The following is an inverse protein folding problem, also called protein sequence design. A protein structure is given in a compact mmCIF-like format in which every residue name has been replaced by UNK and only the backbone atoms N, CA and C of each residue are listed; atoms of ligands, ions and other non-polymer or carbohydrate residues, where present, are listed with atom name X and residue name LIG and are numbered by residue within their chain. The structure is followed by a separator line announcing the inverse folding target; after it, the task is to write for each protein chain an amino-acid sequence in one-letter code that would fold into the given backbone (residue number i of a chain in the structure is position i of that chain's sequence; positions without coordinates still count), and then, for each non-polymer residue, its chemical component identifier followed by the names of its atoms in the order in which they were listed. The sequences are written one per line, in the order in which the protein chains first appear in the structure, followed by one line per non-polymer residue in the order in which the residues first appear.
data_IF_529034715974
#
_entry.id   IF_529034715974
#
_cell.length_a   1.000
_cell.length_b   1.000
_cell.length_c   1.000
_cell.angle_alpha   90.00
_cell.angle_beta   90.00
_cell.angle_gamma   90.00
#
_symmetry.space_group_name_H-M   'P 1'
#
loop_
_entity.id
_entity.type
_entity.pdbx_description
1 polymer ?
#
# COMPACT_ATOMS: atom_id res chain seq x y z
N UNK A 1 -13.42 -36.07 22.42
CA UNK A 1 -12.36 -35.01 21.82
C UNK A 1 -12.62 -34.37 21.20
N UNK A 2 -13.17 -33.00 21.23
CA UNK A 2 -13.23 -32.04 20.50
C UNK A 2 -12.00 -31.27 19.89
N UNK A 3 -12.31 -31.72 18.29
CA UNK A 3 -11.07 -31.30 17.89
C UNK A 3 -11.04 -29.48 17.67
N UNK A 4 -10.47 -28.71 18.23
CA UNK A 4 -10.54 -27.28 17.96
C UNK A 4 -9.75 -27.11 16.54
N UNK A 5 -10.40 -26.85 15.15
CA UNK A 5 -10.02 -25.97 13.91
C UNK A 5 -8.90 -25.44 14.54
N UNK A 6 -7.46 -25.40 13.68
CA UNK A 6 -6.49 -24.60 13.48
C UNK A 6 -7.21 -23.02 13.34
N UNK A 7 -7.26 -22.31 14.05
CA UNK A 7 -7.49 -21.44 13.61
C UNK A 7 -6.50 -20.65 12.73
N UNK A 8 -7.67 -20.32 11.12
CA UNK A 8 -6.98 -20.23 9.84
C UNK A 8 -6.49 -18.27 10.24
N UNK A 9 -4.96 -18.25 10.49
CA UNK A 9 -4.25 -17.21 10.53
C UNK A 9 -5.24 -16.07 9.35
N UNK A 10 -6.42 -15.51 9.66
CA UNK A 10 -6.89 -14.41 8.81
C UNK A 10 -5.81 -13.52 8.62
N UNK A 11 -4.78 -13.74 7.45
CA UNK A 11 -4.11 -13.09 6.76
C UNK A 11 -4.18 -11.37 7.14
N UNK A 12 -3.22 -10.98 7.57
CA UNK A 12 -3.86 -10.07 8.25
C UNK A 12 -2.85 -8.47 7.34
N UNK A 13 -3.62 -7.38 7.03
CA UNK A 13 -2.49 -6.45 6.59
C UNK A 13 -1.99 -6.02 7.24
N UNK A 14 -2.05 -5.83 8.66
CA UNK A 14 -0.53 -5.45 9.37
C UNK A 14 0.60 -5.54 9.16
N UNK A 15 1.73 -4.92 9.31
CA UNK A 15 2.73 -5.26 9.18
C UNK A 15 3.37 -4.10 7.98
N UNK A 16 4.64 -4.22 7.76
CA UNK A 16 5.55 -3.32 6.95
C UNK A 16 5.57 -4.04 5.18
N UNK A 17 5.27 -3.22 4.20
CA UNK A 17 5.12 -3.41 3.05
C UNK A 17 6.37 -2.99 2.53
N UNK A 18 7.07 -3.34 1.24
CA UNK A 18 7.31 -2.77 0.40
C UNK A 18 7.53 -2.85 -1.08
N UNK A 19 7.67 -2.14 -1.89
CA UNK A 19 8.17 -2.42 -3.12
C UNK A 19 8.92 -1.69 -4.17
N UNK A 20 9.83 -2.42 -4.48
CA UNK A 20 11.60 -1.58 -5.03
C UNK A 20 11.82 -1.71 -6.55
N UNK A 21 12.03 -0.51 -7.47
CA UNK A 21 12.44 -0.93 -9.04
C UNK A 21 14.30 -1.15 -8.42
N UNK A 22 14.89 -1.90 -9.18
CA UNK A 22 15.95 -1.70 -9.42
C UNK A 22 16.63 -1.08 -10.77
N UNK A 23 15.68 -0.94 -11.89
CA UNK A 23 16.25 0.25 -12.69
C UNK A 23 15.52 1.37 -13.15
N UNK A 24 16.07 2.05 -14.06
CA UNK A 24 15.03 3.67 -14.17
C UNK A 24 15.36 3.94 -13.42
N UNK A 25 13.83 4.64 -13.07
CA UNK A 25 13.65 6.23 -11.82
C UNK A 25 14.04 5.30 -10.59
N UNK A 26 13.73 4.03 -10.34
CA UNK A 26 14.52 3.40 -9.52
C UNK A 26 12.76 3.80 -8.10
N UNK A 27 11.82 3.56 -9.00
CA UNK A 27 10.40 3.63 -8.11
C UNK A 27 10.65 2.67 -6.83
N UNK A 28 9.80 3.36 -5.75
CA UNK A 28 9.10 2.45 -4.21
C UNK A 28 8.85 3.15 -3.71
N UNK A 29 8.02 2.51 -3.29
CA UNK A 29 6.48 2.72 -2.40
C UNK A 29 7.00 1.34 -0.64
N UNK A 30 5.90 2.51 -0.13
CA UNK A 30 6.42 1.47 1.66
C UNK A 30 4.86 1.69 2.09
N UNK A 31 4.61 0.69 2.90
CA UNK A 31 3.71 1.06 3.83
C UNK A 31 3.36 0.43 5.45
N UNK A 32 3.69 1.10 5.84
CA UNK A 32 3.72 0.85 7.54
C UNK A 32 1.86 0.55 8.22
N UNK A 33 1.56 -0.68 8.23
CA UNK A 33 0.23 -0.69 8.87
C UNK A 33 0.13 -1.77 10.26
N UNK A 34 -1.03 -1.04 11.02
CA UNK A 34 -1.91 -1.47 12.04
C UNK A 34 -3.09 -1.73 11.42
N UNK A 35 -3.46 -2.72 12.29
CA UNK A 35 -4.60 -3.26 12.20
C UNK A 35 -5.49 -3.80 13.55
N UNK A 36 -6.05 -3.07 13.55
CA UNK A 36 -7.26 -3.64 14.76
C UNK A 36 -8.99 -3.59 14.49
N UNK A 37 -9.16 -5.02 14.37
CA UNK A 37 -10.34 -5.31 13.45
C UNK A 37 -10.51 -5.24 12.20
N UNK A 38 -11.10 -4.68 11.78
CA UNK A 38 -11.77 -3.80 10.69
C UNK A 38 -11.12 -2.52 10.09
N UNK A 39 -10.70 -1.86 11.38
CA UNK A 39 -9.77 -1.04 10.98
C UNK A 39 -8.61 -1.14 10.60
N UNK A 40 -7.76 -0.43 9.48
CA UNK A 40 -6.61 -0.11 9.37
C UNK A 40 -5.85 1.54 9.65
N UNK A 41 -4.55 1.69 10.09
CA UNK A 41 -4.16 3.04 10.27
C UNK A 41 -3.10 2.79 9.80
N UNK A 42 -2.11 3.87 9.03
CA UNK A 42 -0.54 3.52 8.56
C UNK A 42 -0.28 5.18 8.28
N UNK A 43 1.21 4.68 7.65
CA UNK A 43 1.97 5.85 7.17
C UNK A 43 2.17 4.91 5.21
N UNK A 44 1.92 6.12 4.39
CA UNK A 44 2.25 5.20 2.98
C UNK A 44 3.47 6.11 2.81
N UNK A 45 4.25 6.30 1.65
CA UNK A 45 5.08 6.69 0.99
C UNK A 45 5.20 5.65 -0.56
N UNK A 46 4.89 6.94 -1.55
CA UNK A 46 5.58 6.67 -3.30
C UNK A 46 6.47 7.96 -3.74
N UNK A 47 7.29 7.49 -4.47
CA UNK A 47 8.16 8.37 -4.89
C UNK A 47 9.58 7.28 -5.65
N UNK A 48 10.77 8.04 -6.12
CA UNK A 48 11.63 7.61 -6.67
C UNK A 48 12.93 7.86 -5.72
N UNK A 49 14.24 7.32 -6.49
CA UNK A 49 15.36 7.90 -5.83
C UNK A 49 15.97 9.21 -6.12
N UNK A 50 14.74 9.75 -6.58
CA UNK A 50 15.29 11.40 -7.39
C UNK A 50 14.85 12.52 -6.71
N UNK A 51 13.99 11.92 -5.76
CA UNK A 51 13.37 12.80 -4.73
C UNK A 51 11.91 13.30 -5.17
N UNK A 52 11.54 12.78 -5.93
CA UNK A 52 9.89 13.28 -6.14
C UNK A 52 9.23 11.80 -5.25
N UNK A 53 8.11 12.26 -4.89
CA UNK A 53 7.38 11.27 -4.30
C UNK A 53 6.24 12.24 -3.00
N UNK A 54 5.04 11.16 -2.90
CA UNK A 54 4.31 11.58 -1.59
C UNK A 54 4.49 11.13 -0.79
N UNK A 55 4.34 11.15 0.18
CA UNK A 55 4.23 10.24 1.91
C UNK A 55 3.07 11.38 2.75
N UNK A 56 2.09 10.42 3.73
CA UNK A 56 2.03 10.72 4.90
C UNK A 56 0.99 9.58 5.48
N UNK A 57 -0.01 9.45 6.25
CA UNK A 57 -0.76 8.92 6.78
C UNK A 57 -1.99 8.26 5.83
N UNK A 58 -2.41 7.34 6.29
CA UNK A 58 -3.64 6.77 6.15
C UNK A 58 -4.31 5.95 6.55
N UNK A 59 -5.65 6.14 6.75
CA UNK A 59 -7.02 5.14 7.14
C UNK A 59 -7.56 4.39 6.40
N UNK A 60 -8.20 3.32 7.12
CA UNK A 60 -8.84 1.80 5.90
C UNK A 60 -9.80 1.64 6.46
N UNK A 61 -10.45 0.73 5.90
CA UNK A 61 -11.67 0.05 6.57
C UNK A 61 -11.50 -1.36 5.74
N UNK A 62 -11.36 -2.68 6.14
CA UNK A 62 -11.58 -3.75 5.73
C UNK A 62 -13.58 -4.16 4.94
N UNK A 63 -13.54 -4.42 3.92
CA UNK A 63 -14.73 -4.52 3.51
C UNK A 63 -14.71 -5.51 2.41
N UNK A 64 -15.22 -6.91 2.92
CA UNK A 64 -14.92 -8.20 2.56
C UNK A 64 -13.42 -8.51 2.51
N UNK A 65 -13.17 -8.56 1.02
CA UNK A 65 -11.46 -8.76 0.91
C UNK A 65 -10.73 -7.69 0.49
N UNK A 66 -11.03 -6.66 1.02
CA UNK A 66 -10.53 -5.33 0.30
C UNK A 66 -10.20 -4.47 1.65
N UNK A 67 -9.46 -3.82 1.44
CA UNK A 67 -9.19 -2.83 2.59
C UNK A 67 -9.03 -1.20 1.68
N UNK A 68 -10.03 -1.03 1.87
CA UNK A 68 -10.41 0.56 1.25
C UNK A 68 -9.58 1.27 2.39
N UNK A 69 -9.24 2.41 1.42
CA UNK A 69 -8.03 3.61 2.24
C UNK A 69 -8.45 4.57 1.56
N UNK A 70 -7.88 5.44 2.30
CA UNK A 70 -8.08 7.03 2.39
C UNK A 70 -6.90 7.65 2.57
N UNK A 71 -6.17 8.39 1.86
CA UNK A 71 -4.91 9.19 1.99
C UNK A 71 -4.94 10.31 2.60
N UNK A 72 -3.69 11.00 3.30
CA UNK A 72 -3.75 12.25 3.31
C UNK A 72 -1.74 12.38 3.11
N UNK A 73 -1.45 13.90 2.34
CA UNK A 73 -0.29 14.11 2.07
C UNK A 73 0.30 15.00 3.74
N UNK A 74 1.54 14.72 3.96
CA UNK A 74 2.59 15.16 5.00
C UNK A 74 2.44 16.77 3.98
N UNK A 75 3.35 16.56 3.01
CA UNK A 75 3.77 17.50 2.45
C UNK A 75 2.51 19.21 1.97
N UNK A 76 2.33 19.99 3.04
CA UNK A 76 1.10 20.98 2.34
C UNK A 76 1.48 21.57 0.93
N UNK A 77 2.82 21.37 0.18
CA UNK A 77 3.03 21.96 -1.01
C UNK A 77 2.33 20.81 -2.13
N UNK A 78 2.11 20.03 -1.47
CA UNK A 78 1.45 18.50 -2.20
C UNK A 78 0.23 19.86 -3.37
N UNK A 79 0.42 19.70 -4.24
CA UNK A 79 -1.37 20.13 -5.25
C UNK A 79 -2.03 19.21 -5.34
N UNK A 80 -1.84 18.08 -4.36
CA UNK A 80 -3.04 16.75 -5.52
C UNK A 80 -3.57 16.59 -3.58
N UNK A 81 -4.31 16.22 -3.61
CA UNK A 81 -4.38 15.45 -2.58
C UNK A 81 -5.24 15.86 -0.94
N UNK A 82 -5.68 15.34 -0.01
CA UNK A 82 -6.14 15.81 1.31
C UNK A 82 -4.71 16.18 1.89
N UNK A 83 -4.51 17.14 2.55
CA UNK A 83 -3.32 17.31 4.05
C UNK A 83 -3.86 16.78 5.05
N UNK A 84 -2.70 16.20 5.89
CA UNK A 84 -3.41 15.50 6.88
C UNK A 84 -3.34 16.45 7.92
N UNK A 85 -4.89 16.55 9.10
CA UNK A 85 -4.88 14.98 9.41
C UNK A 85 -6.14 15.00 8.31
N UNK A 86 -6.65 15.82 7.53
CA UNK A 86 -8.04 14.96 6.75
C UNK A 86 -7.30 14.15 5.62
N UNK A 87 -8.50 13.33 5.41
CA UNK A 87 -8.18 12.14 4.57
C UNK A 87 -9.15 12.06 3.52
N UNK A 88 -8.40 11.55 2.26
CA UNK A 88 -9.83 11.55 1.25
C UNK A 88 -10.70 10.44 1.45
N UNK A 89 -12.05 10.69 1.00
CA UNK A 89 -12.90 10.03 1.70
C UNK A 89 -13.94 9.42 0.51
N UNK A 90 -13.83 10.40 -0.34
CA UNK A 90 -14.59 10.22 -1.49
C UNK A 90 -14.48 8.92 -2.90
N UNK A 91 -13.39 8.95 -2.88
CA UNK A 91 -12.39 8.17 -3.79
C UNK A 91 -11.48 7.10 -3.59
N UNK A 92 -11.64 6.15 -2.37
CA UNK A 92 -10.58 5.62 -1.87
C UNK A 92 -9.81 4.00 -2.96
N UNK A 93 -8.54 4.05 -2.64
CA UNK A 93 -7.98 3.14 -3.63
C UNK A 93 -7.74 2.35 -2.30
N UNK A 94 -7.99 0.64 -2.98
CA UNK A 94 -8.04 -0.33 -2.22
C UNK A 94 -6.60 -1.19 -1.85
N UNK A 95 -6.60 -2.13 -1.74
CA UNK A 95 -5.59 -3.26 -1.13
C UNK A 95 -6.14 -4.54 -1.55
N UNK A 96 -5.65 -5.65 -2.06
CA UNK A 96 -6.37 -6.70 -1.89
C UNK A 96 -4.67 -8.00 -1.50
N UNK A 97 -4.74 -8.28 -0.30
CA UNK A 97 -3.78 -9.21 0.46
C UNK A 97 -3.86 -10.60 -0.56
N UNK A 98 -2.96 -10.88 -0.56
CA UNK A 98 -3.02 -12.76 -1.32
C UNK A 98 -1.13 -13.02 -0.93
N UNK A 99 -1.43 -13.28 0.54
CA UNK A 99 -0.62 -14.30 1.30
C UNK A 99 0.71 -13.27 1.48
N UNK A 100 1.72 -12.91 1.09
CA UNK A 100 2.78 -12.41 1.25
C UNK A 100 2.70 -10.82 0.45
N UNK A 101 1.86 -11.23 -0.31
CA UNK A 101 1.65 -10.03 -1.53
C UNK A 101 0.56 -9.51 -0.97
N UNK A 102 1.01 -7.51 -1.53
CA UNK A 102 -0.62 -6.77 -1.26
C UNK A 102 -0.62 -6.18 -2.62
N UNK A 103 -1.55 -6.34 -3.40
CA UNK A 103 -1.94 -5.60 -4.89
C UNK A 103 -2.30 -4.53 -4.25
N UNK A 104 -1.91 -3.02 -4.73
CA UNK A 104 -2.09 -1.75 -4.46
C UNK A 104 -3.43 -1.44 -6.21
N UNK A 105 -4.82 -1.35 -5.96
CA UNK A 105 -5.40 -0.83 -6.60
C UNK A 105 -5.77 0.56 -6.66
N UNK A 106 -5.24 1.94 -7.52
CA UNK A 106 -5.91 3.00 -7.69
C UNK A 106 -6.96 3.18 -8.52
N UNK A 107 -7.63 4.79 -8.17
CA UNK A 107 -8.37 4.70 -9.04
C UNK A 107 -8.06 5.65 -10.40
N UNK A 108 -8.62 5.28 -11.27
CA UNK A 108 -8.52 5.88 -12.73
C UNK A 108 -9.89 6.28 -13.17
N UNK A 109 -10.26 7.03 -13.32
CA UNK A 109 -11.80 7.39 -14.02
C UNK A 109 -12.72 6.60 -12.81
N UNK A 110 -13.59 6.26 -13.75
CA UNK A 110 -14.80 5.10 -13.09
C UNK A 110 -14.20 3.93 -12.37
N UNK A 111 -12.88 3.12 -13.12
CA UNK A 111 -12.82 2.07 -12.29
C UNK A 111 -11.44 2.18 -11.57
N UNK A 112 -10.75 1.08 -10.97
CA UNK A 112 -9.55 0.95 -10.20
C UNK A 112 -8.66 -0.07 -10.93
N UNK A 113 -7.09 0.52 -11.14
CA UNK A 113 -6.65 -0.37 -11.64
C UNK A 113 -5.29 -1.05 -11.25
N UNK A 114 -4.96 -2.28 -10.96
CA UNK A 114 -3.48 -2.69 -10.39
C UNK A 114 -2.74 -1.40 -10.88
N UNK A 115 -1.91 -1.26 -9.64
CA UNK A 115 -1.30 0.33 -9.86
C UNK A 115 0.72 -0.78 -9.55
N UNK A 116 0.76 -1.24 -8.44
CA UNK A 116 1.98 -2.22 -8.03
C UNK A 116 1.42 -3.37 -7.10
N UNK A 117 2.91 -4.06 -6.74
CA UNK A 117 2.81 -5.17 -5.65
C UNK A 117 3.53 -4.99 -5.05
N UNK A 118 2.90 -4.70 -3.55
CA UNK A 118 4.06 -4.65 -2.31
C UNK A 118 4.13 -6.01 -1.53
N UNK A 119 5.58 -6.42 -1.30
CA UNK A 119 5.59 -7.38 -0.62
C UNK A 119 6.15 -7.26 0.63
N UNK A 120 5.47 -8.28 1.63
CA UNK A 120 5.84 -8.01 3.50
C UNK A 120 7.24 -8.13 3.48
N UNK A 121 7.41 -7.09 4.61
CA UNK A 121 9.04 -7.31 4.78
C UNK A 121 9.29 -8.68 5.86
N UNK A 122 9.94 -9.24 5.93
CA UNK A 122 10.16 -9.99 6.91
C UNK A 122 11.06 -10.03 6.87
N UNK A 123 11.79 -10.15 8.32
CA UNK A 123 13.16 -10.24 9.14
C UNK A 123 13.77 -11.24 8.83
N UNK A 124 14.91 -11.28 7.98
CA UNK A 124 15.84 -11.58 7.75
C UNK A 124 16.06 -12.84 6.01
N UNK A 125 14.75 -12.22 5.27
CA UNK A 125 14.60 -12.53 4.34
C UNK A 125 14.80 -11.27 3.12
N UNK A 126 15.18 -11.53 1.94
CA UNK A 126 15.31 -10.34 0.69
C UNK A 126 13.90 -10.42 0.21
N UNK A 127 13.42 -9.02 0.51
CA UNK A 127 12.22 -8.85 -0.48
C UNK A 127 12.10 -8.78 -2.14
N UNK A 128 11.56 -9.22 -2.58
CA UNK A 128 11.76 -9.06 -3.90
C UNK A 128 11.99 -7.56 -4.27
N UNK A 129 12.54 -7.62 -5.35
CA UNK A 129 12.71 -6.31 -6.46
C UNK A 129 12.19 -6.38 -7.66
N UNK A 130 11.97 -5.68 -8.66
CA UNK A 130 11.06 -4.99 -10.23
C UNK A 130 12.49 -4.63 -10.55
N UNK A 131 12.92 -5.58 -11.54
CA UNK A 131 13.23 -5.13 -12.76
C UNK A 131 13.03 -4.71 -14.08
N UNK A 132 11.45 -4.89 -13.85
CA UNK A 132 11.10 -4.10 -15.28
C UNK A 132 10.53 -2.53 -14.96
N UNK A 133 11.20 -2.31 -15.78
CA UNK A 133 11.29 -0.31 -16.48
C UNK A 133 10.60 -0.39 -17.96
N UNK A 134 9.44 0.80 -17.60
CA UNK A 134 8.99 1.39 -18.44
C UNK A 134 10.44 1.95 -19.15
N UNK A 135 10.45 1.74 -21.01
CA UNK A 135 11.45 2.62 -21.63
C UNK A 135 11.26 4.21 -21.24
N UNK A 136 12.53 4.79 -21.12
CA UNK A 136 12.72 5.73 -20.80
C UNK A 136 11.86 7.03 -22.12
N UNK A 137 10.95 6.74 -22.95
CA UNK A 137 10.08 7.36 -23.86
C UNK A 137 8.86 8.12 -23.60
N UNK A 138 9.29 9.12 -22.85
CA UNK A 138 7.87 10.34 -22.20
C UNK A 138 8.88 11.50 -23.07
#
# INVERSE_FOLDING_TARGET
MMVVPPVMAQSSFQGDWLYQQTCGWKHSADLHLTQQGNEVKGHWGDGTARGHGDSGSLQGTLKGKKLLVGYCNDDPASNDGAICPNFDKDQPDYYVLRGDELDWYQKFGDKHRKYLTLHREIKGKKTPTDDHCPDDDQ
#
